data_IF_866401210135
#
_entry.id   IF_866401210135
#
_cell.length_a   1.000
_cell.length_b   1.000
_cell.length_c   1.000
_cell.angle_alpha   90.00
_cell.angle_beta   90.00
_cell.angle_gamma   90.00
#
_symmetry.space_group_name_H-M   'P 1'
#
loop_
_entity.id
_entity.type
_entity.pdbx_description
1 polymer ?
#
# COMPACT_ATOMS: atom_id res chain seq x y z
N UNK A 1 -2.88 -10.18 0.62
CA UNK A 1 -3.09 -10.88 1.30
C UNK A 1 -4.22 -11.04 2.32
N UNK A 2 -5.31 -10.22 2.21
CA UNK A 2 -6.57 -9.72 2.91
C UNK A 2 -7.39 -9.23 2.64
N UNK A 3 -7.77 -9.40 1.30
CA UNK A 3 -8.61 -8.64 0.02
C UNK A 3 -9.65 -9.74 -0.15
N UNK A 4 -8.53 -11.10 -0.32
CA UNK A 4 -9.51 -11.94 -1.44
C UNK A 4 -9.83 -13.84 -0.56
N UNK A 5 -10.37 -12.64 0.03
CA UNK A 5 -11.36 -13.99 0.94
C UNK A 5 -12.81 -14.00 0.28
N UNK A 6 -12.93 -15.37 0.08
CA UNK A 6 -14.38 -15.21 -0.55
C UNK A 6 -15.55 -15.23 -0.07
N UNK A 7 -15.56 -14.03 0.03
CA UNK A 7 -16.67 -13.15 1.04
C UNK A 7 -17.08 -11.91 0.06
N UNK A 8 -17.99 -12.54 -0.71
CA UNK A 8 -18.37 -11.54 -1.62
C UNK A 8 -19.12 -10.16 -1.41
N UNK A 9 -19.91 -10.33 0.06
CA UNK A 9 -20.49 -9.45 0.91
C UNK A 9 -19.98 -8.23 1.47
N UNK A 10 -18.89 -8.87 1.13
CA UNK A 10 -17.39 -8.04 2.47
C UNK A 10 -17.79 -7.99 3.72
N UNK A 11 -18.61 -9.03 5.01
CA UNK A 11 -19.36 -8.94 5.88
C UNK A 11 -18.23 -8.69 6.72
N UNK A 12 -16.66 -9.28 6.61
CA UNK A 12 -15.73 -9.06 6.99
C UNK A 12 -14.82 -8.01 7.33
N UNK A 13 -14.78 -7.16 6.05
CA UNK A 13 -14.42 -5.66 5.80
C UNK A 13 -15.18 -4.83 6.65
N UNK A 14 -16.59 -4.81 6.49
CA UNK A 14 -17.30 -4.11 7.23
C UNK A 14 -17.34 -4.38 8.82
N UNK A 15 -17.27 -5.66 9.02
CA UNK A 15 -17.05 -5.56 10.41
C UNK A 15 -15.90 -4.87 11.29
N UNK A 16 -14.57 -5.00 10.45
CA UNK A 16 -13.80 -4.51 10.63
C UNK A 16 -13.57 -3.10 10.72
N UNK A 17 -14.43 -2.50 9.99
CA UNK A 17 -14.33 -1.07 9.63
C UNK A 17 -15.15 -0.67 11.14
N UNK A 18 -15.99 -1.08 11.39
CA UNK A 18 -17.12 -0.92 12.41
C UNK A 18 -16.30 -0.66 13.50
N UNK A 19 -15.33 -2.13 13.82
CA UNK A 19 -14.72 -1.87 14.88
C UNK A 19 -13.63 -1.16 15.45
N UNK A 20 -12.89 -0.36 14.23
CA UNK A 20 -11.55 0.03 14.21
C UNK A 20 -12.36 1.43 13.91
N UNK A 21 -13.43 2.29 13.85
CA UNK A 21 -13.84 3.29 14.07
C UNK A 21 -14.40 3.17 15.57
N UNK A 22 -14.97 2.45 16.18
CA UNK A 22 -15.49 2.77 17.56
C UNK A 22 -14.22 2.67 18.42
N UNK A 23 -13.40 1.85 18.44
CA UNK A 23 -12.81 0.71 19.13
C UNK A 23 -11.30 1.46 19.59
N UNK A 24 -10.67 1.56 17.63
CA UNK A 24 -9.35 1.39 17.98
C UNK A 24 -9.33 3.08 17.11
N UNK A 25 -9.82 3.61 16.49
CA UNK A 25 -8.82 5.19 15.82
C UNK A 25 -8.71 6.10 16.28
N UNK A 26 -9.22 6.04 18.28
CA UNK A 26 -8.85 7.42 18.87
C UNK A 26 -7.26 7.53 19.32
N UNK A 27 -6.54 6.56 19.02
CA UNK A 27 -4.91 6.55 19.76
C UNK A 27 -3.87 6.02 18.69
N UNK A 28 -4.73 5.60 17.86
CA UNK A 28 -4.02 4.62 16.46
C UNK A 28 -3.49 4.90 15.40
N UNK A 29 -2.75 4.52 14.67
CA UNK A 29 -2.70 4.55 13.06
C UNK A 29 -2.94 2.96 12.52
N UNK A 30 -3.81 3.96 11.26
CA UNK A 30 -4.21 2.56 10.88
C UNK A 30 -3.17 2.36 9.52
N UNK A 31 -2.12 1.35 9.09
CA UNK A 31 -1.40 0.75 8.35
C UNK A 31 -2.08 -0.35 7.47
N UNK A 32 -2.01 -0.17 5.87
CA UNK A 32 -2.30 -0.84 5.09
C UNK A 32 -0.94 -1.42 4.10
N UNK A 33 -0.81 -2.37 4.11
CA UNK A 33 0.47 -3.09 3.41
C UNK A 33 0.30 -3.86 2.13
N UNK A 34 0.98 -3.99 0.85
CA UNK A 34 0.11 -5.03 -0.01
C UNK A 34 1.15 -4.88 -0.98
N UNK A 35 1.25 -5.75 -1.38
CA UNK A 35 2.23 -5.95 -2.48
C UNK A 35 2.10 -4.98 -4.68
N UNK A 36 0.53 -5.01 -4.40
CA UNK A 36 -0.24 -4.57 -5.51
C UNK A 36 0.62 -2.83 -5.67
N UNK A 37 0.94 -2.53 -7.18
CA UNK A 37 1.01 -1.25 -7.40
C UNK A 37 0.35 -0.34 -7.08
N UNK A 38 0.39 1.35 -7.22
CA UNK A 38 -0.48 2.21 -6.87
C UNK A 38 -1.70 2.16 -7.04
N UNK A 39 -1.91 2.13 -8.53
CA UNK A 39 -2.67 1.94 -9.64
C UNK A 39 -4.05 0.92 -9.64
N UNK A 40 -3.16 -0.27 -8.99
CA UNK A 40 -4.15 -1.45 -8.54
C UNK A 40 -4.83 -1.63 -7.20
N UNK A 41 -4.54 -0.76 -6.51
CA UNK A 41 -4.44 -0.57 -4.98
C UNK A 41 -5.59 0.22 -5.25
N UNK A 42 -5.59 1.82 -6.17
CA UNK A 42 -6.82 2.64 -6.79
C UNK A 42 -7.76 2.02 -6.70
N UNK A 43 -7.97 1.15 -8.31
CA UNK A 43 -8.79 0.21 -8.32
C UNK A 43 -9.22 -0.36 -7.40
N UNK A 44 -8.49 -1.33 -6.78
CA UNK A 44 -9.01 -2.25 -5.09
C UNK A 44 -9.87 -1.15 -4.73
N UNK A 45 -9.50 0.29 -4.35
CA UNK A 45 -10.52 0.91 -3.39
C UNK A 45 -11.83 1.31 -4.03
N UNK A 46 -11.94 1.16 -5.26
CA UNK A 46 -13.37 1.57 -5.92
C UNK A 46 -14.32 0.10 -5.67
N UNK A 47 -13.45 -1.42 -5.73
CA UNK A 47 -14.37 -2.62 -5.57
C UNK A 47 -14.72 -3.03 -3.91
N UNK A 48 -14.09 -2.86 -3.19
CA UNK A 48 -13.84 -2.92 -1.82
C UNK A 48 -14.18 -1.95 -0.86
N UNK A 49 -15.10 -1.91 0.06
CA UNK A 49 -15.33 -0.81 1.16
C UNK A 49 -14.53 -0.70 1.92
N UNK A 50 -13.01 -0.62 1.69
CA UNK A 50 -11.86 -0.21 2.34
C UNK A 50 -11.91 0.96 3.43
N UNK A 51 -11.53 1.43 4.63
CA UNK A 51 -11.60 2.22 4.92
C UNK A 51 -9.98 2.73 4.58
N UNK A 52 -10.21 4.49 4.66
CA UNK A 52 -9.07 4.98 4.54
C UNK A 52 -7.64 4.93 5.66
N UNK A 53 -6.98 4.46 5.36
CA UNK A 53 -5.66 4.28 5.94
C UNK A 53 -4.62 5.49 6.18
N UNK A 54 -4.19 5.83 7.41
CA UNK A 54 -3.21 6.91 7.58
C UNK A 54 -1.79 6.53 6.57
N UNK A 55 -1.35 5.64 6.59
CA UNK A 55 -0.31 5.39 5.64
C UNK A 55 -0.59 3.61 4.73
N UNK A 56 -0.63 4.14 3.36
CA UNK A 56 -0.56 2.72 2.68
C UNK A 56 0.64 2.17 2.35
N UNK A 57 1.27 1.40 2.34
CA UNK A 57 2.86 0.58 1.64
C UNK A 57 2.57 -0.36 0.63
N UNK A 58 2.97 -0.09 -0.74
CA UNK A 58 2.71 -0.55 -1.59
C UNK A 58 3.94 -1.04 -2.83
N UNK A 59 3.91 -1.92 -4.02
CA UNK A 59 4.71 -2.35 -4.37
C UNK A 59 6.07 -2.74 -3.32
N UNK A 60 5.22 -3.89 -2.58
CA UNK A 60 6.48 -4.68 -1.64
C UNK A 60 7.49 -3.36 -0.75
N UNK A 61 6.87 -2.29 -0.48
CA UNK A 61 7.92 -1.34 0.02
C UNK A 61 8.27 -0.39 -0.38
N UNK A 62 8.34 -0.69 -1.79
CA UNK A 62 9.07 0.90 -2.73
C UNK A 62 8.25 2.10 -2.55
N UNK A 63 6.78 1.67 -2.05
CA UNK A 63 6.17 3.23 -2.16
C UNK A 63 5.23 3.09 -1.06
N UNK A 64 5.36 4.51 -0.40
CA UNK A 64 4.76 4.56 0.87
C UNK A 64 4.13 6.17 0.48
N UNK A 65 2.71 6.24 0.87
CA UNK A 65 1.92 7.32 0.59
C UNK A 65 0.86 7.87 1.61
N UNK A 66 0.55 8.75 1.88
CA UNK A 66 -0.30 9.86 3.16
C UNK A 66 -1.72 9.75 3.10
N UNK A 67 -2.68 9.14 3.63
CA UNK A 67 -3.82 9.53 3.97
C UNK A 67 -4.67 9.24 2.91
N UNK A 68 -6.09 9.84 2.37
CA UNK A 68 -6.93 9.94 1.47
C UNK A 68 -6.47 10.19 0.56
N UNK A 69 -6.00 10.93 0.00
CA UNK A 69 -4.93 12.10 -1.31
C UNK A 69 -3.62 11.16 -1.61
N UNK A 70 -3.57 10.15 -0.57
CA UNK A 70 -2.61 9.53 -1.39
C UNK A 70 -1.13 9.89 -1.61
N UNK A 71 -0.66 10.94 -1.10
CA UNK A 71 0.31 11.72 -1.29
C UNK A 71 1.52 11.41 -1.15
N UNK A 72 2.53 10.77 -2.24
CA UNK A 72 3.53 10.29 -1.77
C UNK A 72 4.48 10.68 -0.80
N UNK A 73 5.49 9.69 -0.10
CA UNK A 73 6.54 10.12 0.89
C UNK A 73 7.97 10.25 0.03
N UNK A 74 8.24 11.62 -0.42
CA UNK A 74 9.08 11.89 -1.18
C UNK A 74 10.62 11.78 0.00
N UNK A 75 10.31 11.94 0.87
CA UNK A 75 11.55 11.61 1.57
C UNK A 75 12.21 10.06 2.14
N UNK A 76 10.96 8.80 2.06
CA UNK A 76 11.17 7.61 1.47
C UNK A 76 11.58 7.61 -0.07
N UNK A 77 11.23 8.15 -1.42
CA UNK A 77 11.75 7.71 -2.54
C UNK A 77 13.03 8.60 -2.52
N UNK A 78 13.47 9.88 -1.81
CA UNK A 78 14.88 9.88 -1.97
C UNK A 78 16.26 8.63 -0.99
N UNK A 79 15.42 8.24 -0.41
CA UNK A 79 16.03 7.23 0.64
C UNK A 79 15.93 5.56 -0.33
N UNK A 80 15.15 5.30 -0.82
CA UNK A 80 15.30 4.19 -1.76
C UNK A 80 16.24 4.20 -3.37
N UNK A 81 16.12 6.03 -3.86
CA UNK A 81 17.17 6.17 -4.29
C UNK A 81 18.52 6.45 -4.22
N UNK A 82 18.97 6.45 -2.78
CA UNK A 82 20.55 6.67 -2.40
C UNK A 82 20.72 5.41 -2.80
N UNK A 83 21.92 5.69 -3.73
CA UNK A 83 22.75 4.58 -3.87
C UNK A 83 22.44 3.48 -5.38
N UNK A 84 20.89 3.39 -5.26
CA UNK A 84 20.28 2.88 -6.55
C UNK A 84 20.84 3.39 -7.63
N UNK A 85 21.64 3.00 -8.93
CA UNK A 85 21.84 2.96 -9.97
C UNK A 85 21.84 2.12 -10.92
N UNK A 86 20.30 2.23 -12.11
CA UNK A 86 19.86 2.16 -12.87
C UNK A 86 21.15 1.02 -14.37
N UNK A 87 21.93 1.85 -14.15
CA UNK A 87 23.16 1.75 -15.11
C UNK A 87 23.82 0.44 -14.89
N UNK A 88 24.22 0.23 -13.25
CA UNK A 88 25.06 -0.72 -12.72
C UNK A 88 23.97 -2.57 -13.18
N UNK A 89 22.70 -2.21 -12.67
CA UNK A 89 22.06 -3.34 -13.18
C UNK A 89 22.01 -3.51 -14.88
N UNK A 90 22.14 -2.52 -15.48
CA UNK A 90 21.47 -2.55 -16.82
C UNK A 90 23.20 -3.69 -17.59
N UNK A 91 24.41 -2.91 -16.80
CA UNK A 91 25.58 -3.61 -17.08
C UNK A 91 25.64 -5.03 -16.52
N UNK A 92 25.58 -5.22 -15.62
CA UNK A 92 25.58 -6.36 -15.22
C UNK A 92 24.18 -6.96 -15.36
N UNK A 93 23.20 -7.11 -15.91
CA UNK A 93 22.31 -8.06 -16.74
C UNK A 93 22.62 -8.72 -17.62
N UNK A 94 23.77 -7.25 -18.68
CA UNK A 94 23.96 -7.66 -20.10
C UNK A 94 25.42 -8.70 -20.39
N UNK A 95 25.77 -8.97 -19.06
CA UNK A 95 26.55 -10.15 -19.06
C UNK A 95 26.00 -11.27 -19.51
N UNK A 96 24.66 -11.60 -19.22
CA UNK A 96 24.20 -12.77 -19.46
C UNK A 96 23.12 -13.16 -20.27
N UNK A 97 23.21 -11.92 -21.29
CA UNK A 97 22.11 -12.41 -22.71
C UNK A 97 23.06 -12.57 -23.70
#
# INVERSE_FOLDING_TARGET
MLVDHHDPENLSLLRFNSLWEHAYCHDSLLVFSTGRSPTLYIELRKEKPLLTPDTTIMSIGTEIMYGNSMVPDHGWVDTLNNKWDLRVVKEETGKFS
#
